data_IF_869216766170
#
_entry.id   IF_869216766170
#
_cell.length_a   1.000
_cell.length_b   1.000
_cell.length_c   1.000
_cell.angle_alpha   90.00
_cell.angle_beta   90.00
_cell.angle_gamma   90.00
#
_symmetry.space_group_name_H-M   'P 1'
#
loop_
_entity.id
_entity.type
_entity.pdbx_description
1 polymer ?
#
# COMPACT_ATOMS: atom_id res chain seq x y z
N UNK A 1 -3.08 -21.36 9.41
CA UNK A 1 -2.38 -21.81 10.00
C UNK A 1 -1.47 -20.38 9.38
N UNK A 2 -1.22 -19.60 9.70
CA UNK A 2 -0.18 -18.08 9.57
C UNK A 2 1.07 -18.60 9.52
N UNK A 3 1.98 -18.39 8.62
CA UNK A 3 2.90 -18.05 8.13
C UNK A 3 4.27 -16.84 8.74
N UNK A 4 5.17 -17.07 8.94
CA UNK A 4 5.96 -16.33 9.57
C UNK A 4 7.28 -15.98 9.07
N UNK A 5 7.24 -15.04 8.32
CA UNK A 5 8.74 -14.41 7.45
C UNK A 5 9.18 -13.58 7.94
N UNK A 6 10.71 -13.08 8.22
CA UNK A 6 11.03 -12.39 8.93
C UNK A 6 12.48 -11.52 7.66
N UNK A 7 12.91 -10.58 7.45
CA UNK A 7 13.39 -9.76 6.96
C UNK A 7 14.83 -9.90 7.02
N UNK A 8 15.87 -9.36 6.56
CA UNK A 8 17.14 -9.00 6.05
C UNK A 8 17.51 -8.25 7.44
N UNK A 9 18.27 -8.80 8.56
CA UNK A 9 18.65 -7.99 9.98
C UNK A 9 18.98 -6.62 9.79
N UNK A 10 18.61 -6.21 10.60
CA UNK A 10 19.19 -4.18 10.25
C UNK A 10 18.54 -3.35 8.69
N UNK A 11 17.96 -4.07 8.19
CA UNK A 11 17.28 -3.21 6.79
C UNK A 11 16.37 -3.25 6.94
N UNK A 12 15.98 -1.93 6.50
CA UNK A 12 14.75 -1.33 6.62
C UNK A 12 13.75 -1.67 5.39
N UNK A 13 14.37 -1.89 4.16
CA UNK A 13 13.99 -2.14 2.90
C UNK A 13 13.07 -3.39 2.60
N UNK A 14 13.05 -4.17 3.43
CA UNK A 14 11.91 -5.08 3.69
C UNK A 14 10.62 -4.30 4.15
N UNK A 15 10.32 -3.81 4.71
CA UNK A 15 9.13 -3.40 5.32
C UNK A 15 8.71 -1.44 4.71
N UNK A 16 9.56 -1.04 3.57
CA UNK A 16 9.28 0.23 3.33
C UNK A 16 8.26 0.59 3.03
N UNK A 17 7.32 -0.55 2.66
CA UNK A 17 5.52 -0.15 2.43
C UNK A 17 4.68 0.33 3.58
N UNK A 18 5.38 -0.33 5.01
CA UNK A 18 4.86 -0.43 6.37
C UNK A 18 5.41 1.25 6.05
N UNK A 19 6.91 1.28 6.32
CA UNK A 19 7.07 2.64 6.24
C UNK A 19 6.55 3.96 5.69
N UNK A 20 6.56 3.96 4.48
CA UNK A 20 5.51 4.39 4.02
C UNK A 20 4.16 4.55 4.43
N UNK A 21 3.08 3.74 5.15
CA UNK A 21 1.97 3.58 5.39
C UNK A 21 2.21 4.23 6.30
N UNK A 22 3.25 4.43 7.59
CA UNK A 22 3.87 5.23 8.63
C UNK A 22 3.62 6.58 8.69
N UNK A 23 4.54 7.17 7.62
CA UNK A 23 4.50 8.65 6.75
C UNK A 23 3.22 8.57 6.88
N UNK A 24 2.46 8.54 5.80
CA UNK A 24 1.02 8.66 5.64
C UNK A 24 -0.01 9.09 6.82
N UNK A 25 0.33 8.48 7.68
CA UNK A 25 -0.46 7.95 8.94
C UNK A 25 -0.51 9.05 10.07
N UNK A 26 1.36 9.66 10.17
CA UNK A 26 1.58 11.19 11.01
C UNK A 26 1.35 12.19 10.44
N UNK A 27 1.36 12.26 8.64
CA UNK A 27 0.63 13.22 8.24
C UNK A 27 -0.50 13.38 8.35
N UNK A 28 -1.27 12.74 8.84
CA UNK A 28 -3.25 12.69 8.37
C UNK A 28 -3.37 12.89 10.23
N UNK A 29 -2.47 12.66 11.20
CA UNK A 29 -2.58 13.08 12.55
C UNK A 29 -1.92 14.63 13.18
N UNK A 30 -0.83 14.51 12.29
CA UNK A 30 -0.63 16.17 12.21
C UNK A 30 -1.57 17.02 11.96
N UNK A 31 -2.12 16.76 10.54
CA UNK A 31 -3.27 17.46 10.15
C UNK A 31 -4.44 17.85 11.31
N UNK A 32 -4.62 16.52 11.65
CA UNK A 32 -5.84 16.79 12.77
C UNK A 32 -5.89 17.39 13.87
N UNK A 33 -4.47 17.47 14.47
CA UNK A 33 -4.30 18.17 16.01
C UNK A 33 -4.76 19.50 16.14
N UNK A 34 -4.78 20.33 15.31
CA UNK A 34 -5.92 22.09 15.25
C UNK A 34 -7.00 21.36 15.67
N UNK A 35 -7.62 20.72 14.53
CA UNK A 35 -9.09 20.35 15.01
C UNK A 35 -9.75 20.03 15.44
N UNK A 36 -8.48 18.73 16.65
CA UNK A 36 -9.22 17.56 17.55
C UNK A 36 -8.83 17.85 19.03
N UNK A 37 -8.32 18.77 19.60
CA UNK A 37 -7.24 19.02 20.75
C UNK A 37 -7.89 18.05 21.69
N UNK A 38 -9.27 18.12 21.79
CA UNK A 38 -10.49 17.67 23.03
C UNK A 38 -10.30 16.29 22.70
N UNK A 39 -9.87 15.35 21.72
CA UNK A 39 -9.56 14.18 21.25
C UNK A 39 -8.69 13.18 22.20
N UNK A 40 -9.21 12.35 22.27
CA UNK A 40 -8.39 11.10 23.55
C UNK A 40 -7.00 10.70 22.25
N UNK A 41 -5.93 10.21 22.82
CA UNK A 41 -5.06 9.44 21.48
C UNK A 41 -5.77 8.53 20.60
N UNK A 42 -6.34 7.43 21.17
CA UNK A 42 -7.68 6.56 20.63
C UNK A 42 -8.49 7.47 19.67
N UNK A 43 -8.93 8.53 19.77
CA UNK A 43 -10.12 8.84 19.00
C UNK A 43 -9.43 9.81 17.91
N UNK A 44 -8.80 9.98 18.00
CA UNK A 44 -7.05 10.80 17.09
C UNK A 44 -6.88 9.75 15.91
N UNK A 45 -6.62 8.53 16.10
CA UNK A 45 -5.85 7.18 15.69
C UNK A 45 -7.34 7.00 14.63
N UNK A 46 -8.19 6.70 15.52
CA UNK A 46 -9.47 5.67 14.33
C UNK A 46 -10.06 7.20 13.64
N UNK A 47 -10.20 8.19 13.88
CA UNK A 47 -10.23 9.25 13.06
C UNK A 47 -9.10 9.45 12.22
N UNK A 48 -7.93 9.51 12.32
CA UNK A 48 -7.13 9.76 10.98
C UNK A 48 -6.98 7.71 10.11
N UNK A 49 -7.15 6.58 10.40
CA UNK A 49 -7.10 5.32 10.03
C UNK A 49 -8.58 5.30 9.44
N UNK A 50 -9.67 6.11 9.92
CA UNK A 50 -11.35 6.23 9.01
C UNK A 50 -10.70 7.13 7.53
N UNK A 51 -10.31 8.30 8.20
CA UNK A 51 -9.21 9.03 6.33
C UNK A 51 -9.04 8.17 6.06
N UNK A 52 -7.53 7.59 6.23
CA UNK A 52 -6.91 6.75 5.33
C UNK A 52 -7.65 5.54 4.58
N UNK A 53 -8.36 4.74 5.28
CA UNK A 53 -8.91 4.19 4.77
C UNK A 53 -10.13 4.12 3.64
N UNK A 54 -10.71 5.21 4.11
CA UNK A 54 -12.36 5.23 3.93
C UNK A 54 -12.42 6.54 2.70
N UNK A 55 -11.64 7.44 3.06
CA UNK A 55 -11.65 8.34 2.14
C UNK A 55 -10.60 9.34 1.52
N UNK A 56 -9.59 8.74 1.53
CA UNK A 56 -8.43 8.88 0.68
C UNK A 56 -8.68 8.14 -0.38
N UNK A 57 -8.94 9.18 -1.78
CA UNK A 57 -9.09 8.76 -3.04
C UNK A 57 -8.11 9.88 -3.98
N UNK A 58 -7.70 9.45 -5.12
CA UNK A 58 -6.88 10.23 -5.86
C UNK A 58 -7.69 10.50 -7.12
N UNK A 59 -6.99 11.34 -7.79
CA UNK A 59 -7.89 11.36 -9.11
C UNK A 59 -7.78 10.12 -10.41
N UNK A 60 -6.33 9.39 -9.97
CA UNK A 60 -6.01 8.13 -10.87
C UNK A 60 -6.82 7.15 -10.53
N UNK A 61 -6.93 6.69 -8.62
CA UNK A 61 -7.58 5.96 -8.24
C UNK A 61 -9.08 5.87 -7.20
N UNK A 62 -10.12 6.36 -8.36
CA UNK A 62 -11.28 6.61 -7.17
C UNK A 62 -11.76 6.16 -6.21
N UNK A 63 -11.10 4.92 -6.30
CA UNK A 63 -11.95 3.77 -4.83
C UNK A 63 -10.75 4.16 -3.65
N UNK A 64 -11.56 4.48 -2.29
CA UNK A 64 -10.81 4.45 -1.00
C UNK A 64 -10.31 2.94 -0.86
N UNK A 65 -8.78 2.76 -0.27
CA UNK A 65 -8.30 1.80 0.20
C UNK A 65 -9.49 0.39 0.66
N UNK A 66 -10.22 0.62 1.28
CA UNK A 66 -10.96 -0.17 1.67
C UNK A 66 -11.92 -1.30 0.66
N UNK A 67 -12.06 -0.21 -0.30
CA UNK A 67 -12.76 -0.97 -1.63
C UNK A 67 -11.56 -1.90 -2.19
N UNK A 68 -10.61 -1.67 -2.49
CA UNK A 68 -9.43 -2.47 -2.46
C UNK A 68 -9.65 -3.90 -1.59
N UNK A 69 -9.55 -3.70 -0.39
CA UNK A 69 -9.02 -4.37 0.95
C UNK A 69 -10.51 -5.71 0.63
N UNK A 70 -11.40 -5.59 0.28
CA UNK A 70 -12.92 -6.20 0.44
C UNK A 70 -13.21 -6.79 -1.19
N UNK A 71 -12.59 -6.15 -2.09
CA UNK A 71 -12.77 -6.89 -3.08
C UNK A 71 -12.18 -7.79 -3.68
N UNK A 72 -12.84 -9.11 -4.02
CA UNK A 72 -11.83 -10.11 -4.36
C UNK A 72 -10.96 -10.17 -5.42
N UNK A 73 -10.53 -10.91 -5.93
CA UNK A 73 -9.06 -11.11 -6.62
C UNK A 73 -9.40 -10.61 -8.40
N UNK A 74 -10.71 -10.54 -8.57
CA UNK A 74 -10.91 -10.32 -9.82
C UNK A 74 -10.90 -9.25 -10.49
N UNK A 75 -10.52 -7.89 -9.50
CA UNK A 75 -10.62 -6.53 -10.33
C UNK A 75 -9.14 -6.15 -10.42
N UNK A 76 -8.29 -6.50 -9.75
CA UNK A 76 -6.95 -6.30 -10.40
C UNK A 76 -6.30 -6.87 -11.20
N UNK A 77 -6.90 -8.38 -11.60
CA UNK A 77 -6.50 -8.70 -12.63
C UNK A 77 -6.64 -7.89 -14.14
N UNK A 78 -5.50 -7.54 -14.55
CA UNK A 78 -5.53 -6.75 -15.77
C UNK A 78 -6.22 -7.29 -16.83
N UNK A 79 -7.12 -6.56 -17.24
CA UNK A 79 -8.10 -7.11 -18.16
C UNK A 79 -7.22 -7.60 -19.55
N UNK A 80 -6.17 -7.25 -19.57
CA UNK A 80 -4.86 -7.89 -20.98
C UNK A 80 -3.94 -7.58 -19.49
N UNK A 81 -2.88 -8.92 -19.90
CA UNK A 81 -1.88 -9.18 -19.49
C UNK A 81 -1.05 -8.87 -20.17
N UNK A 82 -0.52 -8.01 -20.91
CA UNK A 82 0.14 -7.96 -22.34
C UNK A 82 1.60 -8.88 -22.32
N UNK A 83 2.10 -9.19 -23.20
CA UNK A 83 3.61 -9.83 -23.41
C UNK A 83 4.55 -8.67 -22.78
N UNK A 84 5.16 -9.47 -21.84
CA UNK A 84 6.53 -8.04 -20.94
C UNK A 84 7.76 -8.70 -21.72
N UNK A 85 8.70 -7.97 -22.20
CA UNK A 85 10.25 -9.00 -21.99
C UNK A 85 11.04 -8.22 -20.39
N UNK A 86 11.44 -9.14 -19.81
CA UNK A 86 12.24 -9.43 -18.54
C UNK A 86 13.84 -8.91 -18.67
N UNK A 87 14.21 -8.54 -18.25
CA UNK A 87 16.04 -8.21 -18.25
C UNK A 87 16.37 -8.84 -16.89
N UNK A 88 17.25 -10.07 -17.43
CA UNK A 88 17.80 -11.01 -16.61
C UNK A 88 19.03 -9.88 -15.99
N UNK A 89 18.83 -9.79 -14.62
CA UNK A 89 20.07 -8.79 -13.64
C UNK A 89 21.01 -9.67 -13.42
N UNK A 90 21.17 -10.85 -13.61
CA UNK A 90 22.42 -12.22 -13.87
C UNK A 90 23.07 -12.38 -15.02
N UNK A 91 22.38 -12.63 -15.53
CA UNK A 91 22.73 -12.91 -17.21
C UNK A 91 22.99 -11.80 -18.45
N UNK A 92 22.61 -9.99 -17.82
CA UNK A 92 22.22 -8.98 -18.78
C UNK A 92 21.03 -9.63 -19.81
N UNK A 93 20.98 -10.26 -20.31
CA UNK A 93 20.02 -10.87 -21.51
C UNK A 93 18.76 -10.26 -21.36
N UNK A 94 17.98 -9.79 -22.48
CA UNK A 94 16.56 -9.93 -22.47
C UNK A 94 15.93 -10.93 -22.85
N UNK A 95 14.90 -11.66 -22.38
CA UNK A 95 14.30 -12.92 -21.79
C UNK A 95 12.36 -12.19 -22.08
N UNK A 96 11.84 -13.30 -22.91
CA UNK A 96 10.23 -13.27 -23.20
C UNK A 96 10.17 -13.61 -24.69
N UNK A 97 9.04 -13.54 -24.69
CA UNK A 97 7.86 -12.61 -24.08
C UNK A 97 7.13 -13.41 -23.10
N UNK A 98 6.72 -12.53 -21.88
CA UNK A 98 6.14 -13.55 -20.85
C UNK A 98 4.52 -12.79 -20.78
N UNK A 99 3.89 -13.37 -19.60
CA UNK A 99 2.63 -13.40 -19.29
C UNK A 99 3.13 -11.68 -18.02
N UNK A 100 2.37 -11.39 -18.50
CA UNK A 100 2.26 -10.05 -16.81
C UNK A 100 1.18 -10.62 -15.94
N UNK A 101 1.61 -10.68 -14.94
CA UNK A 101 0.68 -11.67 -13.65
C UNK A 101 0.43 -10.62 -12.78
#
# INVERSE_FOLDING_TARGET
RVEHKTGIPHSPTGQAVIERAHHTLNQVLGRQSSSAAWMSPQQKLCKALFTVNFLNCSFENRSPPVVCHFRSDNQFKLSQCPPVLIKDPETWETKGPYELI
#
